data_IF_576680706495
#
_entry.id   IF_576680706495
#
_cell.length_a   1.000
_cell.length_b   1.000
_cell.length_c   1.000
_cell.angle_alpha   90.00
_cell.angle_beta   90.00
_cell.angle_gamma   90.00
#
_symmetry.space_group_name_H-M   'P 1'
#
loop_
_entity.id
_entity.type
_entity.pdbx_description
1 polymer ?
#
# COMPACT_ATOMS: atom_id res chain seq x y z
N UNK A 1 8.08 -7.27 14.02
CA UNK A 1 8.66 -7.34 13.10
C UNK A 1 9.57 -8.38 12.86
N UNK A 2 9.60 -8.50 11.27
CA UNK A 2 10.28 -10.30 10.72
C UNK A 2 11.81 -9.52 10.59
N UNK A 3 12.67 -10.22 10.82
CA UNK A 3 13.86 -9.87 10.57
C UNK A 3 14.68 -9.73 9.29
N UNK A 4 15.00 -8.53 8.65
CA UNK A 4 15.07 -8.60 7.08
C UNK A 4 14.08 -7.51 6.46
N UNK A 5 12.97 -6.69 7.35
CA UNK A 5 12.12 -6.01 6.89
C UNK A 5 11.89 -4.24 7.79
N UNK A 6 12.97 -4.06 7.77
CA UNK A 6 13.29 -2.87 8.38
C UNK A 6 12.73 -1.58 7.95
N UNK A 7 13.30 -1.89 6.55
CA UNK A 7 12.61 -0.97 5.09
C UNK A 7 10.72 -0.85 5.09
N UNK A 8 10.40 -1.94 5.55
CA UNK A 8 8.69 -1.96 5.48
C UNK A 8 8.04 -0.73 6.52
N UNK A 9 8.98 -0.54 7.22
CA UNK A 9 8.15 0.57 8.55
C UNK A 9 7.32 0.66 9.06
N UNK A 10 5.98 1.64 8.80
CA UNK A 10 4.18 1.38 9.65
C UNK A 10 3.66 0.27 8.30
N UNK A 11 4.20 0.47 7.17
CA UNK A 11 3.92 -0.56 6.21
C UNK A 11 3.71 -1.51 6.71
N UNK A 12 4.21 -2.62 7.70
CA UNK A 12 4.16 -3.96 7.71
C UNK A 12 2.48 -4.25 7.83
N UNK A 13 1.76 -3.63 8.48
CA UNK A 13 0.73 -4.04 8.64
C UNK A 13 -0.63 -3.92 7.89
N UNK A 14 -0.31 -2.60 7.08
CA UNK A 14 -1.52 -1.83 6.28
C UNK A 14 -1.67 -0.28 7.17
N UNK A 15 -2.38 0.78 6.12
CA UNK A 15 -2.70 1.23 6.69
C UNK A 15 -4.38 1.81 7.34
N UNK A 16 -5.13 2.04 8.01
CA UNK A 16 -6.44 1.89 8.39
C UNK A 16 -7.16 3.03 8.00
N UNK A 17 -8.24 2.65 6.89
CA UNK A 17 -9.12 4.03 7.14
C UNK A 17 -10.06 4.31 8.28
N UNK A 18 -10.15 6.01 8.40
CA UNK A 18 -10.83 6.39 9.66
C UNK A 18 -11.98 5.95 9.07
N UNK A 19 -12.35 6.51 8.24
CA UNK A 19 -14.38 5.99 7.62
C UNK A 19 -13.68 5.59 6.14
N UNK A 20 -14.75 5.91 5.72
CA UNK A 20 -15.56 5.51 4.27
C UNK A 20 -14.61 6.70 3.28
N UNK A 21 -14.87 7.88 4.03
CA UNK A 21 -14.69 8.80 2.54
C UNK A 21 -13.29 9.07 2.91
N UNK A 22 -12.27 8.83 4.02
CA UNK A 22 -10.87 8.65 3.99
C UNK A 22 -10.43 7.64 2.88
N UNK A 23 -11.41 6.28 2.71
CA UNK A 23 -11.11 5.26 1.78
C UNK A 23 -11.01 6.11 0.42
N UNK A 24 -12.44 6.30 0.24
CA UNK A 24 -12.50 7.38 -1.25
C UNK A 24 -11.23 8.06 -1.75
N UNK A 25 -11.04 8.77 -0.37
CA UNK A 25 -9.91 10.21 -0.97
C UNK A 25 -8.16 9.28 -1.33
N UNK A 26 -8.32 8.36 -0.71
CA UNK A 26 -6.83 7.35 -0.87
C UNK A 26 -7.29 6.29 -2.45
N UNK A 27 -8.14 6.19 -2.49
CA UNK A 27 -9.22 5.44 -3.89
C UNK A 27 -8.53 6.58 -5.08
N UNK A 28 -8.67 7.98 -4.73
CA UNK A 28 -8.49 9.39 -5.55
C UNK A 28 -7.13 9.32 -6.20
N UNK A 29 -6.27 8.79 -4.99
CA UNK A 29 -4.35 9.30 -4.94
C UNK A 29 -4.17 7.46 -5.77
N UNK A 30 -4.56 6.41 -5.52
CA UNK A 30 -4.41 5.41 -6.00
C UNK A 30 -4.62 5.57 -7.37
N UNK A 31 -5.62 5.87 -7.71
CA UNK A 31 -6.18 6.25 -9.57
C UNK A 31 -4.83 7.02 -9.86
N UNK A 32 -4.55 7.33 -9.73
CA UNK A 32 -3.08 8.08 -10.33
C UNK A 32 -1.90 7.79 -10.51
N UNK A 33 -1.90 6.63 -9.89
CA UNK A 33 -0.28 5.98 -9.42
C UNK A 33 -0.50 5.04 -10.57
N UNK A 34 1.00 4.71 -11.95
CA UNK A 34 1.16 4.07 -12.36
C UNK A 34 2.03 2.71 -12.24
N UNK A 35 1.93 2.08 -12.64
CA UNK A 35 3.30 0.59 -13.14
C UNK A 35 4.30 1.28 -12.82
N UNK A 36 4.98 2.51 -13.28
CA UNK A 36 6.43 2.56 -12.69
C UNK A 36 6.39 3.27 -11.40
N UNK A 37 5.30 3.90 -10.73
CA UNK A 37 5.14 4.47 -9.25
C UNK A 37 5.10 3.13 -8.55
N UNK A 38 4.32 2.62 -8.83
CA UNK A 38 3.78 1.45 -7.63
C UNK A 38 4.58 -0.09 -8.75
N UNK A 39 5.10 -0.81 -7.50
CA UNK A 39 5.93 -2.22 -8.20
C UNK A 39 4.38 -2.75 -8.08
N UNK A 40 3.59 -3.27 -7.21
CA UNK A 40 2.47 -4.14 -7.46
C UNK A 40 1.40 -3.48 -8.04
N UNK A 41 1.17 -2.66 -8.24
CA UNK A 41 0.11 -1.83 -9.75
C UNK A 41 -0.71 -2.85 -10.00
N UNK A 42 -0.58 -3.55 -11.38
CA UNK A 42 -1.51 -4.91 -11.09
C UNK A 42 -2.04 -5.77 -10.26
N UNK A 43 -1.38 -6.27 -9.60
CA UNK A 43 -2.11 -7.18 -8.73
C UNK A 43 -2.71 -6.10 -7.70
N UNK A 44 -2.66 -5.17 -7.24
CA UNK A 44 -3.61 -4.11 -6.67
C UNK A 44 -4.71 -3.66 -7.42
N UNK A 45 -4.31 -3.32 -8.38
CA UNK A 45 -5.81 -2.57 -9.49
C UNK A 45 -6.50 -4.01 -9.99
N UNK A 46 -5.87 -4.94 -10.02
CA UNK A 46 -6.81 -6.64 -10.38
C UNK A 46 -7.42 -6.74 -9.61
N UNK A 47 -6.90 -7.39 -8.91
CA UNK A 47 -7.36 -7.67 -7.47
C UNK A 47 -8.00 -6.84 -6.26
N UNK A 48 -7.61 -5.79 -6.13
CA UNK A 48 -8.15 -5.14 -5.05
C UNK A 48 -7.09 -4.53 -4.37
N UNK A 49 -6.76 -3.61 -3.91
CA UNK A 49 -5.94 -2.45 -2.52
C UNK A 49 -6.39 -2.50 -1.42
N UNK A 50 -8.02 -2.94 -0.87
CA UNK A 50 -8.15 -3.12 -0.05
C UNK A 50 -8.24 -4.24 0.56
N UNK A 51 -8.09 -4.09 2.07
CA UNK A 51 -8.22 -5.68 3.34
C UNK A 51 -8.85 -5.29 3.71
N UNK A 52 -9.24 -6.29 4.84
CA UNK A 52 -9.86 -5.97 6.55
C UNK A 52 -8.79 -6.84 7.61
N UNK A 53 -8.23 -6.38 8.53
CA UNK A 53 -7.38 -6.74 9.16
C UNK A 53 -8.30 -7.82 10.70
N UNK A 54 -7.35 -8.30 11.69
CA UNK A 54 -8.16 -9.15 12.19
C UNK A 54 -9.08 -8.91 13.17
N UNK A 55 -9.41 -7.14 13.16
CA UNK A 55 -10.40 -6.86 14.18
C UNK A 55 -11.83 -6.60 13.15
N UNK A 56 -11.80 -6.36 12.22
CA UNK A 56 -12.94 -6.50 11.15
C UNK A 56 -12.44 -5.21 10.49
N UNK A 57 -11.77 -4.39 10.97
CA UNK A 57 -11.99 -2.98 10.13
C UNK A 57 -11.04 -2.80 8.92
N UNK A 58 -11.16 -1.87 8.34
CA UNK A 58 -10.87 -1.81 6.54
C UNK A 58 -9.70 -1.34 6.88
N UNK A 59 -8.34 -1.32 5.73
CA UNK A 59 -7.36 -0.93 5.56
C UNK A 59 -6.76 -1.14 4.21
N UNK A 60 -5.38 -0.58 4.18
CA UNK A 60 -4.91 -1.21 2.90
C UNK A 60 -3.85 -2.53 2.96
N UNK A 61 -4.69 -3.12 2.08
CA UNK A 61 -4.19 -4.58 1.66
C UNK A 61 -2.62 -4.94 2.38
N UNK A 62 -2.63 -6.10 2.63
CA UNK A 62 -1.03 -6.78 2.49
C UNK A 62 -0.74 -7.48 1.41
N UNK A 63 0.47 -7.43 1.43
CA UNK A 63 0.89 -8.04 -0.21
C UNK A 63 2.39 -8.55 -0.08
N UNK A 64 2.41 -10.08 0.36
CA UNK A 64 3.86 -10.36 0.60
C UNK A 64 4.42 -10.14 1.74
N UNK A 65 3.48 -10.04 2.46
CA UNK A 65 4.17 -9.64 3.90
C UNK A 65 4.12 -8.17 4.59
N UNK A 66 3.95 -7.64 3.71
CA UNK A 66 3.75 -5.99 4.04
C UNK A 66 2.28 -4.89 3.15
N UNK A 67 2.17 -3.73 3.11
CA UNK A 67 1.13 -2.81 2.44
C UNK A 67 1.70 -3.04 0.60
N UNK A 68 0.56 -3.27 0.36
CA UNK A 68 0.82 -3.60 -1.31
C UNK A 68 1.24 -1.90 -2.02
N UNK A 69 1.21 -1.45 -1.54
CA UNK A 69 1.44 0.47 -1.99
C UNK A 69 3.01 0.45 -1.59
N UNK A 70 3.77 -0.18 -0.69
CA UNK A 70 5.06 -0.29 -0.15
C UNK A 70 5.96 -0.97 -1.37
N UNK A 71 6.45 0.22 -2.02
CA UNK A 71 7.25 -0.27 -3.32
C UNK A 71 8.98 -0.38 -2.25
N UNK A 72 9.21 -2.17 -2.92
CA UNK A 72 10.39 -2.76 -2.13
C UNK A 72 11.42 -2.48 -2.47
N UNK A 73 12.96 -2.28 -1.82
CA UNK A 73 14.58 -2.25 -2.06
C UNK A 73 14.27 -2.33 -3.72
N UNK A 74 14.97 -1.37 -4.17
CA UNK A 74 15.34 -1.70 -5.52
C UNK A 74 14.27 -1.80 -6.66
N UNK A 75 13.24 -1.13 -6.45
CA UNK A 75 12.30 -0.49 -7.65
C UNK A 75 12.45 0.65 -7.78
N UNK A 76 12.63 0.86 -9.09
CA UNK A 76 13.19 2.02 -10.30
C UNK A 76 12.58 3.42 -9.30
N UNK A 77 11.72 3.63 -8.76
CA UNK A 77 10.86 4.80 -8.45
C UNK A 77 10.79 5.16 -7.33
N UNK A 78 11.96 4.30 -6.09
CA UNK A 78 12.59 4.03 -4.82
C UNK A 78 12.47 3.00 -4.00
N UNK A 79 12.29 2.92 -2.60
CA UNK A 79 11.77 2.18 -1.81
C UNK A 79 10.78 2.85 -1.00
N UNK A 80 9.47 2.52 -0.92
CA UNK A 80 9.01 3.49 0.20
C UNK A 80 7.18 3.68 0.12
N UNK A 81 6.31 4.31 0.34
CA UNK A 81 4.89 4.36 0.38
C UNK A 81 4.44 4.71 -1.08
N UNK A 82 3.90 4.01 -2.05
CA UNK A 82 3.63 4.77 -3.70
C UNK A 82 2.86 6.24 -3.74
N UNK A 83 2.27 6.09 -2.77
CA UNK A 83 1.18 7.00 -2.37
C UNK A 83 1.44 8.26 -1.98
N UNK A 84 3.40 8.46 -1.77
CA UNK A 84 3.81 9.59 -1.10
C UNK A 84 4.37 9.86 -2.55
N UNK A 85 5.19 9.10 -3.21
CA UNK A 85 5.64 9.41 -4.35
C UNK A 85 5.07 10.55 -5.22
N UNK A 86 3.70 10.98 -5.59
CA UNK A 86 2.70 11.75 -6.14
C UNK A 86 2.55 13.09 -5.15
N UNK A 87 3.48 13.11 -4.55
CA UNK A 87 2.78 13.64 -2.69
C UNK A 87 3.69 15.21 -3.22
#
# INVERSE_FOLDING_TARGET
IQAGRADDGCCTLGAHFSDEDDEKRVAGHVARLTPELWQFHDVGTETGWVGVDEDGERQTRRWEGSCIFQNRPGFPAGAGCSLHILA
#
